data_IF_124605789311
#
_entry.id   IF_124605789311
#
_cell.length_a   1.000
_cell.length_b   1.000
_cell.length_c   1.000
_cell.angle_alpha   90.00
_cell.angle_beta   90.00
_cell.angle_gamma   90.00
#
_symmetry.space_group_name_H-M   'P 1'
#
loop_
_entity.id
_entity.type
_entity.pdbx_description
1 polymer ?
#
# COMPACT_ATOMS: atom_id res chain seq x y z
N UNK A 1 -66.74 -48.82 -22.94
CA UNK A 1 -66.50 -48.04 -21.35
C UNK A 1 -64.80 -48.83 -20.82
N UNK A 2 -63.78 -48.20 -20.94
CA UNK A 2 -62.64 -48.41 -20.31
C UNK A 2 -61.76 -47.25 -21.01
N UNK A 3 -61.85 -46.15 -19.65
CA UNK A 3 -60.83 -45.08 -19.40
C UNK A 3 -59.65 -45.22 -19.22
N UNK A 4 -58.46 -45.26 -20.14
CA UNK A 4 -57.19 -44.87 -19.81
C UNK A 4 -57.06 -43.80 -20.12
N UNK A 5 -56.52 -42.56 -18.49
CA UNK A 5 -55.48 -41.50 -19.11
C UNK A 5 -54.26 -41.96 -18.47
N UNK A 6 -53.75 -41.36 -19.24
CA UNK A 6 -52.13 -41.48 -19.11
C UNK A 6 -51.01 -39.68 -19.26
N UNK A 7 -50.80 -39.21 -17.96
CA UNK A 7 -50.53 -38.01 -18.20
C UNK A 7 -49.49 -37.35 -18.67
N UNK A 8 -49.65 -36.48 -19.33
CA UNK A 8 -48.32 -35.40 -19.62
C UNK A 8 -47.19 -35.41 -18.85
N UNK A 9 -45.62 -35.85 -18.68
CA UNK A 9 -45.29 -35.39 -18.54
C UNK A 9 -44.47 -33.86 -18.70
N UNK A 10 -44.58 -32.82 -17.93
CA UNK A 10 -43.50 -31.35 -18.42
C UNK A 10 -42.42 -31.48 -17.22
N UNK A 11 -41.40 -31.90 -18.17
CA UNK A 11 -40.60 -31.18 -17.35
C UNK A 11 -40.26 -29.88 -17.28
N UNK A 12 -40.33 -29.39 -16.63
CA UNK A 12 -39.58 -27.90 -16.00
C UNK A 12 -38.45 -27.71 -15.56
N UNK A 13 -37.49 -27.27 -16.75
CA UNK A 13 -36.03 -27.20 -16.27
C UNK A 13 -35.77 -25.77 -16.28
N UNK A 14 -35.68 -25.85 -14.98
CA UNK A 14 -35.86 -24.47 -14.17
C UNK A 14 -33.93 -23.78 -14.84
N UNK A 15 -33.60 -22.55 -15.59
CA UNK A 15 -32.52 -22.10 -15.36
C UNK A 15 -32.17 -21.30 -14.36
N UNK A 16 -31.71 -21.87 -13.46
CA UNK A 16 -30.40 -21.27 -11.99
C UNK A 16 -30.03 -19.72 -12.52
N UNK A 17 -30.16 -18.83 -12.87
CA UNK A 17 -29.14 -18.05 -13.42
C UNK A 17 -28.37 -17.68 -12.05
N UNK A 18 -27.56 -18.12 -11.72
CA UNK A 18 -26.40 -17.76 -10.61
C UNK A 18 -25.65 -16.52 -10.94
N UNK A 19 -26.69 -15.36 -10.29
CA UNK A 19 -26.02 -13.76 -10.09
C UNK A 19 -24.70 -14.08 -8.67
N UNK A 20 -23.26 -14.20 -9.82
CA UNK A 20 -22.41 -13.84 -8.89
C UNK A 20 -21.88 -12.35 -8.73
N UNK A 21 -22.72 -12.02 -7.78
CA UNK A 21 -22.35 -10.62 -7.20
C UNK A 21 -20.58 -10.40 -6.76
N UNK A 22 -20.09 -9.85 -7.48
CA UNK A 22 -18.87 -9.32 -7.85
C UNK A 22 -18.57 -8.80 -6.32
N UNK A 23 -18.08 -9.60 -5.26
CA UNK A 23 -18.07 -8.67 -4.39
C UNK A 23 -17.28 -7.51 -4.85
N UNK A 24 -17.39 -6.40 -4.21
CA UNK A 24 -16.08 -5.29 -4.90
C UNK A 24 -15.61 -5.35 -3.76
N UNK A 25 -14.20 -5.93 -4.02
CA UNK A 25 -13.24 -6.18 -3.04
C UNK A 25 -12.42 -4.96 -2.55
N UNK A 26 -13.35 -4.53 -1.59
CA UNK A 26 -12.64 -2.96 -0.62
C UNK A 26 -11.17 -3.71 -0.44
N UNK A 27 -9.96 -2.41 -0.83
CA UNK A 27 -8.98 -2.48 -0.78
C UNK A 27 -8.21 -2.97 0.59
N UNK A 28 -7.12 -3.33 0.81
CA UNK A 28 -6.82 -3.45 2.41
C UNK A 28 -7.26 -3.08 3.27
N UNK A 29 -7.92 -3.63 4.61
CA UNK A 29 -8.03 -2.87 6.08
C UNK A 29 -6.34 -2.32 6.55
N UNK A 30 -6.74 -1.19 7.56
CA UNK A 30 -5.32 -0.83 7.90
C UNK A 30 -4.95 -2.06 9.02
N UNK A 31 -5.16 -2.75 9.36
CA UNK A 31 -4.68 -3.74 10.27
C UNK A 31 -3.96 -4.84 9.84
N UNK A 32 -4.24 -5.28 8.67
CA UNK A 32 -3.50 -5.67 7.55
C UNK A 32 -2.18 -5.21 6.96
N UNK A 33 -2.45 -4.05 6.72
CA UNK A 33 -0.90 -2.81 6.22
C UNK A 33 -0.13 -2.61 7.60
N UNK A 34 -0.99 -2.70 9.00
CA UNK A 34 0.09 -2.57 10.19
C UNK A 34 0.46 -3.60 10.91
N UNK A 35 0.35 -4.99 9.97
CA UNK A 35 1.17 -6.15 10.31
C UNK A 35 1.13 -7.03 9.16
N UNK A 36 2.06 -6.19 8.33
CA UNK A 36 2.59 -6.93 7.34
C UNK A 36 4.13 -6.82 6.90
N UNK A 37 5.01 -7.65 6.44
CA UNK A 37 6.42 -7.51 5.68
C UNK A 37 6.63 -5.96 4.63
N UNK A 38 7.08 -5.15 4.69
CA UNK A 38 7.74 -4.19 3.88
C UNK A 38 9.01 -4.62 3.22
N UNK A 39 8.95 -3.57 2.07
CA UNK A 39 10.85 -4.14 1.52
C UNK A 39 11.48 -2.35 1.61
N UNK A 40 12.24 -2.32 2.65
CA UNK A 40 12.57 -0.70 2.71
C UNK A 40 14.03 -0.55 3.14
N UNK A 41 15.06 -0.20 2.45
CA UNK A 41 16.36 -0.13 2.55
C UNK A 41 17.06 0.00 4.20
N UNK A 42 16.52 0.89 4.41
CA UNK A 42 17.01 1.62 6.15
C UNK A 42 17.25 0.35 6.80
N UNK A 43 16.90 -0.45 6.86
CA UNK A 43 16.88 -1.83 7.85
C UNK A 43 18.20 -2.67 7.63
N UNK A 44 19.10 -3.37 8.45
CA UNK A 44 19.88 -4.39 8.07
C UNK A 44 19.56 -5.25 7.20
N UNK A 45 18.20 -6.08 6.77
CA UNK A 45 18.10 -7.04 6.75
C UNK A 45 17.49 -6.32 4.62
N UNK A 46 16.80 -4.88 4.82
CA UNK A 46 15.89 -4.82 3.77
C UNK A 46 14.87 -4.97 4.24
N UNK A 47 14.14 -5.26 5.23
CA UNK A 47 12.97 -5.71 5.37
C UNK A 47 12.45 -4.96 6.47
N UNK A 48 11.20 -4.86 6.42
CA UNK A 48 10.46 -4.83 8.08
C UNK A 48 9.09 -5.30 8.55
N UNK A 49 9.52 -6.17 8.84
CA UNK A 49 7.81 -7.42 9.62
C UNK A 49 7.27 -5.96 10.55
N UNK A 50 6.17 -5.17 9.82
CA UNK A 50 5.58 -4.55 11.33
C UNK A 50 4.90 -5.41 12.06
N UNK A 51 4.47 -5.00 13.20
CA UNK A 51 3.58 -5.58 14.25
C UNK A 51 2.34 -4.34 14.70
N UNK A 52 1.60 -4.11 14.24
CA UNK A 52 0.40 -2.99 14.95
C UNK A 52 1.27 -1.40 14.60
N UNK A 53 1.77 -1.54 13.34
CA UNK A 53 2.69 -0.63 12.18
C UNK A 53 3.67 -0.15 12.68
N UNK A 54 4.39 -1.10 13.67
CA UNK A 54 5.50 -0.63 14.01
C UNK A 54 6.95 -1.38 13.93
N UNK A 55 7.94 -1.94 13.38
CA UNK A 55 8.95 -2.51 13.25
C UNK A 55 10.35 -1.59 14.09
N UNK A 56 10.90 -2.41 14.45
CA UNK A 56 12.18 -1.92 15.81
C UNK A 56 13.44 -2.96 15.97
N UNK A 57 14.41 -2.53 15.61
CA UNK A 57 16.26 -3.29 15.54
C UNK A 57 16.86 -2.41 15.95
N UNK A 58 18.39 -3.02 16.45
CA UNK A 58 19.19 -2.48 17.20
C UNK A 58 19.72 -1.76 15.52
N UNK A 59 19.97 -0.36 16.09
CA UNK A 59 20.94 0.13 14.75
C UNK A 59 21.71 -0.58 14.55
N UNK A 60 22.84 -0.91 14.87
CA UNK A 60 23.89 -2.01 15.06
C UNK A 60 24.05 -3.09 16.06
N UNK A 61 24.76 -3.66 16.20
CA UNK A 61 25.08 -4.92 17.18
C UNK A 61 25.35 -4.17 18.47
N UNK A 62 24.81 -4.27 19.39
CA UNK A 62 25.25 -3.96 20.51
C UNK A 62 24.38 -2.61 20.56
N UNK A 63 24.08 -1.77 19.99
CA UNK A 63 23.59 -0.38 19.89
C UNK A 63 22.49 -0.03 20.70
N UNK A 64 22.44 0.83 21.31
CA UNK A 64 21.36 1.28 22.49
C UNK A 64 20.51 2.26 21.49
N UNK A 65 21.17 2.72 20.20
CA UNK A 65 20.16 3.54 19.04
C UNK A 65 19.19 2.27 17.98
N UNK A 66 18.06 2.49 17.89
CA UNK A 66 16.83 1.65 16.96
C UNK A 66 16.92 2.36 15.57
N UNK A 67 16.86 1.61 14.66
CA UNK A 67 16.08 1.41 13.42
C UNK A 67 14.60 1.27 13.73
N UNK A 68 13.73 2.30 13.22
CA UNK A 68 12.60 2.19 13.94
C UNK A 68 11.26 2.77 12.44
N UNK A 69 10.62 1.28 11.84
CA UNK A 69 10.10 1.83 10.82
C UNK A 69 8.24 2.19 11.34
N UNK A 70 7.84 2.77 11.01
CA UNK A 70 6.26 2.89 11.37
C UNK A 70 5.29 3.49 10.04
N UNK A 71 3.89 2.54 10.26
CA UNK A 71 3.18 2.75 9.26
C UNK A 71 2.73 4.35 9.53
N UNK A 72 2.61 5.32 8.97
CA UNK A 72 1.74 6.51 8.82
C UNK A 72 0.34 6.06 8.68
N UNK A 73 -0.47 7.52 8.97
CA UNK A 73 -2.22 7.32 8.59
C UNK A 73 -2.17 7.90 7.42
N UNK A 74 -1.46 8.61 6.60
CA UNK A 74 -1.44 8.91 5.26
C UNK A 74 -0.88 7.39 4.62
N UNK A 75 -2.08 7.53 3.47
CA UNK A 75 -2.17 7.08 2.58
C UNK A 75 -3.43 6.84 1.31
N UNK A 76 -3.24 6.15 0.22
CA UNK A 76 -4.08 6.27 -0.62
C UNK A 76 -4.69 4.78 -1.15
N UNK A 77 -5.98 4.66 -1.43
CA UNK A 77 -6.92 2.93 -1.90
C UNK A 77 -6.69 3.09 -3.62
N UNK A 78 -6.93 2.60 -4.23
CA UNK A 78 -6.47 2.49 -5.92
C UNK A 78 -6.45 1.43 -6.44
N UNK A 79 -6.51 1.05 -7.76
CA UNK A 79 -6.23 0.41 -9.25
C UNK A 79 -4.85 0.57 -9.31
N UNK A 80 -3.49 0.02 -8.68
CA UNK A 80 -2.69 0.66 -9.51
C UNK A 80 -2.03 -0.13 -10.52
N UNK A 81 -1.88 -1.22 -10.56
CA UNK A 81 -1.55 -2.24 -11.40
C UNK A 81 -2.27 -2.77 -12.53
N UNK A 82 -4.05 -1.81 -12.53
CA UNK A 82 -4.57 -1.93 -13.39
C UNK A 82 -5.46 -3.29 -13.54
N UNK A 83 -5.12 -4.68 -12.70
CA UNK A 83 -6.10 -5.74 -12.64
C UNK A 83 -7.66 -5.47 -12.17
N UNK A 84 -7.89 -4.42 -11.79
CA UNK A 84 -9.36 -4.01 -11.30
C UNK A 84 -9.53 -4.15 -9.72
N UNK A 85 -8.53 -4.82 -9.34
CA UNK A 85 -8.58 -4.74 -7.80
C UNK A 85 -7.65 -4.10 -6.85
N UNK A 86 -8.48 -3.39 -5.98
CA UNK A 86 -7.63 -2.27 -5.40
C UNK A 86 -6.65 -2.70 -4.43
N UNK A 87 -5.03 -1.93 -4.75
CA UNK A 87 -3.86 -1.83 -4.04
C UNK A 87 -4.06 -0.89 -3.10
N UNK A 88 -2.72 -0.51 -2.72
CA UNK A 88 -2.80 0.48 -1.63
C UNK A 88 -1.30 1.09 -1.81
N UNK A 89 -1.11 2.69 -1.75
CA UNK A 89 -0.44 3.19 -1.65
C UNK A 89 0.08 3.71 0.10
N UNK A 90 0.99 3.60 0.71
CA UNK A 90 0.96 3.75 1.87
C UNK A 90 2.18 4.32 2.36
N UNK A 91 2.21 5.61 2.89
CA UNK A 91 3.51 6.27 3.80
C UNK A 91 4.62 5.88 5.31
N UNK A 92 5.54 4.57 4.90
CA UNK A 92 6.97 4.56 5.95
C UNK A 92 7.18 6.19 6.39
N UNK A 93 7.17 6.18 7.45
CA UNK A 93 8.57 7.04 8.46
C UNK A 93 9.16 6.12 9.18
N UNK A 94 10.67 6.34 8.93
CA UNK A 94 11.48 5.53 9.23
C UNK A 94 12.49 5.96 9.92
N UNK A 95 12.97 5.94 11.23
CA UNK A 95 14.33 6.26 11.87
C UNK A 95 15.69 5.25 11.70
N UNK A 96 16.66 5.75 11.16
CA UNK A 96 17.80 5.17 10.92
C UNK A 96 18.60 4.93 12.37
N UNK A 97 18.71 5.35 13.52
CA UNK A 97 19.32 5.02 14.92
C UNK A 97 19.93 6.85 14.90
N UNK A 98 19.64 7.44 14.24
CA UNK A 98 20.14 9.39 14.25
C UNK A 98 18.85 10.10 14.68
N UNK A 99 19.26 11.20 14.29
CA UNK A 99 18.26 12.64 14.35
C UNK A 99 17.23 12.69 13.62
N UNK A 100 18.05 11.84 11.95
CA UNK A 100 16.68 12.05 10.69
C UNK A 100 15.64 11.49 11.07
N UNK A 101 14.36 11.84 9.95
CA UNK A 101 13.31 11.09 10.17
C UNK A 101 13.04 11.09 8.64
N UNK A 102 13.62 9.65 7.94
CA UNK A 102 12.87 9.89 6.53
C UNK A 102 11.46 9.06 6.24
N UNK A 103 11.11 9.74 5.01
CA UNK A 103 9.69 8.94 4.49
C UNK A 103 9.47 8.33 3.67
N UNK A 104 8.85 7.21 3.14
CA UNK A 104 9.22 6.56 2.35
C UNK A 104 7.49 6.65 1.70
N UNK A 105 7.61 5.89 -0.01
CA UNK A 105 6.52 5.42 0.00
C UNK A 105 6.51 3.90 -0.52
N UNK A 106 5.97 3.42 0.00
CA UNK A 106 5.39 1.92 -0.61
C UNK A 106 4.16 1.25 -1.19
N UNK A 107 3.71 1.00 -2.35
CA UNK A 107 3.10 0.03 -2.86
C UNK A 107 2.64 -1.23 -2.28
N UNK A 108 1.45 -1.95 -2.08
CA UNK A 108 0.80 -2.78 -1.30
C UNK A 108 0.32 -3.56 -2.67
N UNK A 109 0.49 -4.34 -3.67
CA UNK A 109 -0.12 -4.98 -4.47
C UNK A 109 -1.65 -6.04 -3.98
N UNK A 110 -2.36 -6.24 -4.25
CA UNK A 110 -3.60 -6.95 -4.14
C UNK A 110 -3.64 -8.34 -4.63
N UNK A 111 -2.79 -9.08 -4.48
CA UNK A 111 -2.36 -10.20 -5.36
C UNK A 111 -3.02 -11.83 -4.86
N UNK A 112 -3.24 -12.66 -5.74
CA UNK A 112 -3.79 -14.03 -5.30
C UNK A 112 -2.67 -13.93 -4.42
N UNK A 113 -2.81 -14.80 -3.14
CA UNK A 113 -1.72 -15.12 -2.28
C UNK A 113 -1.55 -14.05 -0.98
N UNK A 114 -2.63 -12.44 -0.93
CA UNK A 114 -2.57 -11.94 -0.21
C UNK A 114 -1.92 -10.59 -0.26
N UNK A 115 -1.90 -9.57 0.42
CA UNK A 115 -1.06 -8.65 0.40
C UNK A 115 0.44 -8.64 0.19
N UNK A 116 0.97 -7.85 -0.60
CA UNK A 116 2.77 -8.08 -1.65
C UNK A 116 2.99 -6.69 -1.28
N UNK A 117 3.93 -6.54 -0.36
CA UNK A 117 4.59 -5.04 -0.82
C UNK A 117 5.70 -4.90 -1.62
N UNK A 118 5.84 -3.82 -2.49
CA UNK A 118 6.97 -3.56 -3.38
C UNK A 118 8.13 -2.80 -2.84
N UNK A 119 9.23 -2.74 -3.17
CA UNK A 119 10.19 -1.95 -3.07
C UNK A 119 9.95 -0.49 -2.60
N UNK A 120 10.35 0.29 -1.82
CA UNK A 120 9.77 1.69 -0.59
C UNK A 120 10.39 2.39 -1.69
N UNK A 121 10.04 3.52 -2.13
CA UNK A 121 11.01 4.92 -2.50
C UNK A 121 10.80 5.86 -1.48
N UNK A 122 12.33 6.13 -1.45
CA UNK A 122 12.36 7.00 -0.92
C UNK A 122 12.22 8.60 -1.06
N UNK A 123 11.34 9.20 -0.28
CA UNK A 123 10.70 10.76 -0.41
C UNK A 123 11.74 11.95 -0.04
N UNK A 124 12.33 11.59 1.33
CA UNK A 124 13.04 12.54 1.75
C UNK A 124 13.00 12.74 3.21
N UNK A 125 14.28 13.39 3.67
CA UNK A 125 14.69 13.71 5.10
C UNK A 125 13.63 14.62 5.54
N UNK A 126 12.89 14.48 7.01
CA UNK A 126 12.01 15.04 7.61
C UNK A 126 11.24 16.43 6.94
N UNK A 127 10.69 15.68 6.18
CA UNK A 127 9.51 16.38 4.67
C UNK A 127 7.93 16.63 5.44
N UNK A 128 6.80 16.87 5.30
CA UNK A 128 5.64 16.67 5.54
C UNK A 128 5.16 16.12 4.15
N UNK A 129 3.60 15.35 4.53
CA UNK A 129 3.10 14.49 3.81
C UNK A 129 1.55 15.71 3.47
N UNK A 130 1.53 16.32 2.68
CA UNK A 130 0.21 17.03 2.75
C UNK A 130 -1.51 16.01 2.08
N UNK A 131 -0.81 15.24 1.31
CA UNK A 131 -1.74 14.31 0.49
C UNK A 131 -1.06 13.16 -0.05
N UNK A 132 -1.87 12.15 -0.27
CA UNK A 132 -1.83 10.73 -1.18
C UNK A 132 -2.85 10.37 -1.62
N UNK A 133 -2.38 10.72 -3.22
CA UNK A 133 -3.66 9.93 -4.36
C UNK A 133 -3.42 9.12 -5.23
N UNK A 134 -4.59 8.12 -5.71
CA UNK A 134 -4.23 7.42 -6.65
C UNK A 134 -5.48 7.83 -8.14
N UNK A 135 -4.98 7.83 -8.87
CA UNK A 135 -5.79 8.25 -10.16
C UNK A 135 -5.12 7.57 -11.67
N UNK A 136 -6.00 6.60 -12.24
CA UNK A 136 -5.58 6.33 -13.36
C UNK A 136 -4.38 4.98 -13.28
N UNK A 137 -3.99 4.73 -11.91
CA UNK A 137 -2.68 3.93 -12.05
C UNK A 137 -1.75 4.71 -11.62
N UNK A 138 -1.91 6.33 -11.28
CA UNK A 138 -0.81 6.71 -10.74
C UNK A 138 -0.94 7.37 -9.24
N UNK A 139 0.09 7.44 -8.89
CA UNK A 139 -0.31 7.51 -7.70
C UNK A 139 0.66 8.99 -7.39
N UNK A 140 0.21 9.97 -6.37
CA UNK A 140 0.30 11.58 -6.55
C UNK A 140 0.55 11.34 -5.25
N UNK A 141 1.78 12.30 -4.35
CA UNK A 141 2.36 12.51 -3.26
C UNK A 141 2.44 14.03 -3.23
N UNK A 142 1.66 14.62 -2.46
CA UNK A 142 1.88 16.44 -2.53
C UNK A 142 2.91 16.45 -1.06
N UNK A 143 4.03 16.98 -1.11
CA UNK A 143 4.85 17.23 -0.03
C UNK A 143 5.21 18.75 -0.01
N UNK A 144 5.21 18.85 1.38
CA UNK A 144 6.52 20.13 1.99
C UNK A 144 8.05 19.66 2.21
N UNK A 145 8.45 20.29 1.29
CA UNK A 145 10.30 19.92 1.67
C UNK A 145 10.86 21.42 1.65
N UNK A 146 12.02 21.28 1.97
CA UNK A 146 12.84 22.39 2.48
C UNK A 146 13.05 23.21 1.34
N UNK A 147 13.81 24.54 1.05
CA UNK A 147 14.42 24.59 -0.03
C UNK A 147 15.96 24.18 -0.10
N UNK A 148 16.66 24.06 -1.17
CA UNK A 148 18.21 23.83 -1.24
C UNK A 148 19.08 24.52 -0.37
N UNK A 149 19.33 23.79 0.39
CA UNK A 149 20.70 24.53 1.38
C UNK A 149 20.03 24.79 2.89
N UNK A 150 18.79 25.00 2.83
CA UNK A 150 17.99 25.30 4.05
C UNK A 150 18.54 24.33 5.37
N UNK A 151 19.15 24.48 6.21
CA UNK A 151 19.31 23.82 7.56
C UNK A 151 18.47 22.54 8.20
N UNK A 152 18.03 21.37 8.33
CA UNK A 152 17.29 20.79 8.98
C UNK A 152 16.34 21.28 10.25
N UNK A 153 17.08 22.09 11.04
CA UNK A 153 16.48 22.75 11.92
C UNK A 153 15.77 23.91 11.50
N UNK A 154 15.23 24.37 10.16
CA UNK A 154 14.51 25.35 9.79
C UNK A 154 12.91 24.35 8.94
N UNK A 155 11.69 24.85 9.10
CA UNK A 155 10.94 24.08 9.38
C UNK A 155 10.63 23.86 7.33
N UNK A 156 10.02 22.96 6.80
CA UNK A 156 9.81 22.73 5.74
C UNK A 156 8.76 24.10 4.92
N UNK A 157 8.93 24.51 4.24
CA UNK A 157 7.98 25.61 3.19
C UNK A 157 7.85 25.37 2.13
N UNK A 158 8.18 24.66 0.57
CA UNK A 158 8.70 24.43 -0.67
C UNK A 158 7.60 23.53 -0.73
N UNK A 159 6.10 23.46 -1.25
CA UNK A 159 5.12 22.65 -2.11
C UNK A 159 6.19 21.55 -3.48
N UNK A 160 5.93 20.41 -3.36
CA UNK A 160 5.91 19.69 -3.96
C UNK A 160 5.13 18.48 -4.77
N UNK A 161 4.52 18.30 -5.73
CA UNK A 161 4.22 16.84 -6.13
C UNK A 161 4.95 16.30 -6.65
N UNK A 162 4.65 15.10 -6.41
CA UNK A 162 5.94 13.65 -7.07
C UNK A 162 4.81 13.13 -7.41
N UNK A 163 5.03 12.35 -9.00
CA UNK A 163 4.26 11.31 -8.93
C UNK A 163 5.05 10.14 -9.78
N UNK A 164 4.46 8.75 -9.24
CA UNK A 164 5.01 7.35 -9.34
C UNK A 164 3.98 6.83 -10.06
N UNK A 165 4.41 5.78 -10.84
CA UNK A 165 3.92 4.66 -11.83
C UNK A 165 4.52 2.89 -11.29
N UNK A 166 3.75 2.18 -11.94
CA UNK A 166 4.37 0.85 -11.63
C UNK A 166 4.99 0.92 -13.07
N UNK A 167 5.96 0.68 -13.65
CA UNK A 167 7.29 -0.08 -14.64
C UNK A 167 7.65 -1.43 -14.21
N UNK A 168 7.17 -2.37 -15.11
CA UNK A 168 7.74 -3.78 -14.92
C UNK A 168 7.63 -4.28 -13.25
N UNK A 169 6.71 -4.28 -12.79
CA UNK A 169 6.96 -4.80 -11.15
C UNK A 169 7.82 -3.59 -10.49
N UNK A 170 8.16 -2.59 -10.70
CA UNK A 170 9.02 -1.29 -9.83
C UNK A 170 7.81 -0.46 -9.60
N UNK A 171 8.13 0.24 -8.32
CA UNK A 171 7.62 1.81 -8.44
C UNK A 171 8.89 2.98 -9.11
N UNK A 172 8.41 3.53 -10.35
CA UNK A 172 8.89 4.72 -10.66
C UNK A 172 8.62 6.33 -10.66
N UNK A 173 9.57 6.80 -10.35
CA UNK A 173 8.82 8.52 -10.40
C UNK A 173 8.70 8.73 -11.86
N UNK A 174 7.90 9.49 -12.15
CA UNK A 174 7.68 9.94 -13.66
C UNK A 174 8.24 11.27 -13.80
#
# INVERSE_FOLDING_TARGET
MKKSNSVRLLVLTAVVFLLVAAGCTTGFDKSTLANMEYIIDITESGRADLVNGVYEEAAAAGSVSKIIVRLDDSGAIGDIDGDGISDSAVILQAEGGGSGTFLYLAVVLNQTGGPAALEAVFLGDRILIERVGISEGVIQVDIIDRKNGESMSVSPSVKKELFFQLVNGAVVEK
#
